data_IF_999267078784
#
_entry.id   IF_999267078784
#
_cell.length_a   1.000
_cell.length_b   1.000
_cell.length_c   1.000
_cell.angle_alpha   90.00
_cell.angle_beta   90.00
_cell.angle_gamma   90.00
#
_symmetry.space_group_name_H-M   'P 1'
#
loop_
_entity.id
_entity.type
_entity.pdbx_description
1 polymer ?
#
# COMPACT_ATOMS: atom_id res chain seq x y z
N UNK A 1 5.30 8.65 12.61
CA UNK A 1 5.77 7.65 11.84
C UNK A 1 5.27 6.15 12.71
N UNK A 2 3.94 5.74 12.44
CA UNK A 2 3.75 4.32 11.90
C UNK A 2 4.91 3.57 11.36
N UNK A 3 5.23 2.50 11.85
CA UNK A 3 5.96 1.05 10.76
C UNK A 3 4.57 -0.07 10.92
N UNK A 4 5.34 -0.43 9.58
CA UNK A 4 4.24 -1.77 9.14
C UNK A 4 4.95 -2.47 8.42
N UNK A 5 4.00 -3.75 7.42
CA UNK A 5 4.69 -4.64 6.87
C UNK A 5 3.52 -5.29 5.74
N UNK A 6 3.93 -5.37 4.46
CA UNK A 6 2.56 -5.74 3.93
C UNK A 6 2.18 -7.50 3.81
N UNK A 7 0.76 -7.80 3.76
CA UNK A 7 -0.45 -8.87 3.70
C UNK A 7 -0.02 -9.85 4.53
N UNK A 8 1.10 -10.26 4.95
CA UNK A 8 0.85 -11.40 5.44
C UNK A 8 2.08 -11.35 6.80
N UNK A 9 1.72 -12.26 7.86
CA UNK A 9 2.17 -12.30 8.87
C UNK A 9 2.80 -13.89 9.10
N UNK A 10 4.52 -13.56 9.38
CA UNK A 10 4.70 -15.44 8.92
C UNK A 10 4.94 -16.36 10.09
N UNK A 11 4.42 -15.58 11.91
CA UNK A 11 4.47 -16.23 12.70
C UNK A 11 2.91 -16.81 13.31
N UNK A 12 1.97 -16.15 12.69
CA UNK A 12 0.82 -16.69 13.35
C UNK A 12 -0.18 -17.83 12.88
N UNK A 13 0.47 -18.36 11.57
CA UNK A 13 -0.15 -20.28 11.35
C UNK A 13 -1.18 -20.03 10.51
N UNK A 14 -1.81 -18.21 10.04
CA UNK A 14 -3.06 -18.53 8.80
C UNK A 14 -2.44 -17.47 7.78
N UNK A 15 -3.22 -17.28 6.28
CA UNK A 15 -2.86 -16.46 5.83
C UNK A 15 -4.79 -15.76 5.47
N UNK A 16 -4.28 -14.96 5.19
CA UNK A 16 -5.83 -13.65 4.76
C UNK A 16 -5.63 -13.75 3.39
N UNK A 17 -4.47 -14.46 2.83
CA UNK A 17 -4.60 -14.40 1.26
C UNK A 17 -4.98 -15.76 0.54
N UNK A 18 -5.79 -16.66 1.40
CA UNK A 18 -6.07 -17.54 0.39
C UNK A 18 -7.42 -17.71 -0.64
N UNK A 19 -6.66 -18.27 -1.79
CA UNK A 19 -8.03 -18.27 -3.38
C UNK A 19 -7.87 -19.48 -3.64
N UNK A 20 -8.34 -19.18 -4.50
CA UNK A 20 -9.12 -20.52 -5.51
C UNK A 20 -9.07 -20.08 -6.62
N UNK A 21 -8.70 -21.01 -7.76
CA UNK A 21 -9.09 -21.00 -9.23
C UNK A 21 -10.42 -21.24 -9.50
N UNK A 22 -10.73 -20.13 -10.82
CA UNK A 22 -11.90 -19.78 -10.89
C UNK A 22 -12.99 -20.98 -11.63
N UNK A 23 -12.37 -21.92 -12.00
CA UNK A 23 -13.16 -23.40 -11.98
C UNK A 23 -13.91 -24.10 -11.30
N UNK A 24 -13.34 -23.57 -10.01
CA UNK A 24 -13.60 -24.19 -8.75
C UNK A 24 -14.72 -22.85 -7.69
N UNK A 25 -15.49 -21.98 -8.66
CA UNK A 25 -15.83 -20.57 -7.91
C UNK A 25 -17.70 -21.70 -7.92
N UNK A 26 -17.62 -21.51 -6.31
CA UNK A 26 -18.92 -21.44 -5.81
C UNK A 26 -19.37 -20.83 -4.57
N UNK A 27 -20.19 -20.44 -4.67
CA UNK A 27 -20.81 -18.96 -3.46
C UNK A 27 -20.48 -19.75 -2.36
N UNK A 28 -21.07 -20.85 -1.95
CA UNK A 28 -20.14 -21.57 -0.66
C UNK A 28 -18.73 -21.91 -0.71
N UNK A 29 -18.02 -21.68 -1.73
CA UNK A 29 -16.73 -21.87 -1.60
C UNK A 29 -15.79 -20.63 -1.02
N UNK A 30 -16.44 -19.24 -2.26
CA UNK A 30 -16.19 -17.95 -1.95
C UNK A 30 -16.98 -17.43 -0.43
N UNK A 31 -17.68 -17.76 0.05
CA UNK A 31 -18.01 -17.26 1.35
C UNK A 31 -17.01 -18.07 2.56
N UNK A 32 -16.39 -19.54 2.43
CA UNK A 32 -15.90 -20.27 3.50
C UNK A 32 -14.07 -19.31 3.39
N UNK A 33 -14.05 -19.55 1.95
CA UNK A 33 -12.49 -18.34 1.96
C UNK A 33 -12.66 -16.93 2.42
N UNK A 34 -13.76 -16.31 2.18
CA UNK A 34 -13.36 -15.06 2.67
C UNK A 34 -13.52 -14.85 3.89
N UNK A 35 -14.53 -15.52 5.10
CA UNK A 35 -14.99 -15.92 6.23
C UNK A 35 -13.36 -16.27 6.76
N UNK A 36 -12.43 -17.42 6.27
CA UNK A 36 -10.94 -17.58 6.79
C UNK A 36 -9.97 -16.37 6.70
N UNK A 37 -9.96 -15.79 5.44
CA UNK A 37 -9.46 -14.12 5.21
C UNK A 37 -8.95 -13.49 6.15
N UNK A 38 -10.66 -12.96 6.73
CA UNK A 38 -11.28 -11.94 7.29
C UNK A 38 -10.57 -12.38 9.18
N UNK A 39 -11.16 -13.69 9.11
CA UNK A 39 -10.49 -14.27 10.77
C UNK A 39 -8.67 -14.13 10.90
N UNK A 40 -8.21 -14.45 9.68
CA UNK A 40 -6.66 -14.20 9.65
C UNK A 40 -6.04 -12.95 9.56
N UNK A 41 -7.36 -11.87 8.94
CA UNK A 41 -6.53 -10.42 8.78
C UNK A 41 -6.64 -9.91 10.43
N UNK A 42 -8.04 -10.68 11.13
CA UNK A 42 -8.10 -10.02 12.70
C UNK A 42 -7.15 -10.36 13.30
N UNK A 43 -6.64 -11.50 13.54
CA UNK A 43 -5.55 -11.73 14.12
C UNK A 43 -3.90 -11.37 14.17
N UNK A 44 -3.80 -11.00 12.30
CA UNK A 44 -2.67 -10.24 12.46
C UNK A 44 -2.96 -8.83 12.51
N UNK A 45 -4.03 -8.03 12.79
CA UNK A 45 -4.02 -6.59 13.21
C UNK A 45 -3.94 -7.22 14.93
N UNK A 46 -4.80 -7.92 15.66
CA UNK A 46 -4.23 -8.10 17.35
C UNK A 46 -3.01 -8.26 17.36
N UNK A 47 -1.87 -8.95 16.45
CA UNK A 47 -0.96 -9.16 16.88
C UNK A 47 -0.16 -7.94 16.55
N UNK A 48 -0.63 -6.92 15.53
CA UNK A 48 0.33 -6.00 15.42
C UNK A 48 0.07 -4.74 16.47
N UNK A 49 -1.15 -4.85 16.89
CA UNK A 49 -1.97 -3.56 17.94
C UNK A 49 -0.46 -4.33 19.11
N UNK A 50 -0.52 -5.83 19.70
CA UNK A 50 0.24 -6.25 20.81
C UNK A 50 1.97 -5.81 20.40
N UNK A 51 2.28 -5.69 19.55
CA UNK A 51 3.78 -5.44 18.88
C UNK A 51 3.78 -4.02 18.64
N UNK A 52 3.23 -3.14 18.70
CA UNK A 52 3.01 -1.33 17.87
C UNK A 52 3.72 -1.43 16.41
N UNK A 53 3.04 -2.36 16.27
CA UNK A 53 3.22 -2.35 14.82
C UNK A 53 1.85 -1.61 13.93
N UNK A 54 2.05 -0.44 13.87
CA UNK A 54 0.86 0.38 13.37
C UNK A 54 0.64 0.63 12.27
N UNK A 55 1.33 0.04 11.26
CA UNK A 55 1.31 0.19 9.42
C UNK A 55 0.74 -1.21 9.09
N UNK A 56 -0.41 -1.44 8.31
CA UNK A 56 -0.68 -2.63 7.62
C UNK A 56 -1.23 -2.44 6.26
N UNK A 57 -0.41 -3.19 5.20
CA UNK A 57 -1.08 -3.23 4.12
C UNK A 57 -1.71 -4.28 3.66
N UNK A 58 -3.65 -4.69 3.37
CA UNK A 58 -4.10 -5.21 3.57
C UNK A 58 -4.12 -6.16 1.86
N UNK A 59 -3.68 -7.29 2.31
CA UNK A 59 -3.80 -7.64 0.47
C UNK A 59 -5.06 -8.26 -0.24
N UNK A 60 -4.38 -7.76 -1.79
CA UNK A 60 -5.38 -7.87 -2.64
C UNK A 60 -6.48 -8.99 -2.55
N UNK A 61 -5.99 -10.31 -2.14
CA UNK A 61 -6.64 -11.79 -2.33
C UNK A 61 -7.62 -11.79 -1.10
N UNK A 62 -7.78 -10.53 -0.28
CA UNK A 62 -8.94 -10.73 0.85
C UNK A 62 -10.07 -11.42 0.36
N UNK A 63 -10.46 -10.57 -0.53
CA UNK A 63 -11.96 -11.17 -0.99
C UNK A 63 -11.65 -11.76 -2.41
N UNK A 64 -11.06 -12.92 -3.02
CA UNK A 64 -10.71 -13.26 -3.94
C UNK A 64 -11.93 -13.46 -5.14
N UNK A 65 -11.27 -13.07 -6.43
CA UNK A 65 -12.58 -12.63 -6.85
C UNK A 65 -13.56 -11.02 -6.70
N UNK A 66 -13.38 -10.24 -5.93
CA UNK A 66 -13.65 -9.61 -5.53
C UNK A 66 -14.81 -8.20 -7.04
N UNK A 67 -13.54 -8.28 -7.67
CA UNK A 67 -13.66 -7.29 -9.11
C UNK A 67 -14.00 -8.11 -10.02
N UNK A 68 -13.67 -9.39 -10.38
CA UNK A 68 -14.41 -10.49 -11.16
C UNK A 68 -16.02 -10.82 -11.64
N UNK A 69 -16.42 -10.05 -12.57
CA UNK A 69 -17.57 -10.60 -13.33
C UNK A 69 -18.54 -11.46 -12.75
N UNK A 70 -17.73 -12.89 -12.33
CA UNK A 70 -18.26 -13.78 -11.28
C UNK A 70 -18.71 -14.14 -9.91
N UNK A 71 -18.26 -12.78 -9.82
CA UNK A 71 -18.82 -12.80 -8.06
C UNK A 71 -19.98 -11.19 -8.50
N UNK A 72 -20.85 -11.78 -8.07
CA UNK A 72 -22.21 -10.85 -8.14
C UNK A 72 -22.99 -11.04 -6.49
N UNK A 73 -22.18 -11.48 -5.54
CA UNK A 73 -22.45 -11.27 -4.43
C UNK A 73 -21.90 -9.74 -3.26
N UNK A 74 -23.31 -9.79 -2.48
CA UNK A 74 -23.02 -8.59 -1.60
C UNK A 74 -22.15 -8.55 -0.65
N UNK A 75 -20.85 -8.62 -0.88
CA UNK A 75 -19.80 -9.48 0.01
C UNK A 75 -19.38 -8.39 0.95
N UNK A 76 -19.62 -7.11 0.93
CA UNK A 76 -19.54 -6.34 2.34
C UNK A 76 -21.13 -6.09 3.19
N UNK A 77 -22.23 -6.70 2.43
CA UNK A 77 -23.35 -6.28 3.52
C UNK A 77 -23.08 -8.00 4.03
N UNK A 78 -22.72 -8.99 3.49
CA UNK A 78 -22.79 -10.27 4.13
C UNK A 78 -21.64 -10.49 5.16
N UNK A 79 -20.39 -10.07 4.97
CA UNK A 79 -19.50 -10.01 5.97
C UNK A 79 -19.24 -8.43 6.92
N UNK A 80 -20.35 -7.97 7.08
CA UNK A 80 -20.27 -6.74 7.74
C UNK A 80 -20.28 -6.65 9.13
N UNK A 81 -20.36 -7.33 9.64
CA UNK A 81 -19.57 -7.42 10.61
C UNK A 81 -18.34 -7.75 11.54
N UNK A 82 -17.82 -8.53 10.49
CA UNK A 82 -16.36 -9.02 10.74
C UNK A 82 -15.69 -7.64 9.72
N UNK A 83 -16.22 -7.17 8.62
CA UNK A 83 -14.91 -5.68 8.26
C UNK A 83 -15.64 -4.46 9.44
N UNK A 84 -16.45 -4.75 10.00
CA UNK A 84 -16.60 -3.79 11.16
C UNK A 84 -15.96 -4.15 12.26
N UNK A 85 -15.75 -5.02 12.67
CA UNK A 85 -15.10 -5.91 13.69
C UNK A 85 -13.17 -5.59 13.61
N UNK A 86 -12.92 -5.49 12.39
CA UNK A 86 -11.48 -5.28 11.51
C UNK A 86 -11.08 -3.58 11.78
N UNK A 87 -12.32 -2.72 11.15
CA UNK A 87 -11.95 -1.55 11.23
C UNK A 87 -11.73 -1.01 12.89
N UNK A 88 -12.55 -1.38 13.80
CA UNK A 88 -12.68 -1.03 15.12
C UNK A 88 -10.91 -1.27 15.71
N UNK A 89 -10.63 -2.29 15.76
CA UNK A 89 -9.21 -2.71 15.71
C UNK A 89 -8.31 -1.89 15.31
N UNK A 90 -8.27 -1.25 13.34
CA UNK A 90 -7.79 -0.35 13.28
C UNK A 90 -7.73 1.18 13.98
N UNK A 91 -9.13 1.60 14.38
CA UNK A 91 -9.04 2.64 15.05
C UNK A 91 -8.63 2.92 16.48
N UNK A 92 -9.25 1.83 17.12
CA UNK A 92 -9.15 2.06 18.60
C UNK A 92 -7.60 2.18 18.47
N UNK A 93 -6.67 1.09 18.39
CA UNK A 93 -5.56 1.16 18.15
C UNK A 93 -4.46 2.40 17.36
N UNK A 94 -5.37 3.08 16.75
CA UNK A 94 -4.46 4.39 16.18
C UNK A 94 -3.65 4.22 14.77
N UNK A 95 -4.28 2.81 14.12
CA UNK A 95 -3.25 2.16 13.00
C UNK A 95 -3.72 3.01 11.90
N UNK A 96 -2.75 2.47 11.11
CA UNK A 96 -3.05 3.01 9.49
C UNK A 96 -2.95 1.77 8.77
N UNK A 97 -3.86 1.97 7.40
CA UNK A 97 -3.96 1.02 6.88
C UNK A 97 -4.03 1.09 5.16
N UNK A 98 -3.12 0.33 4.34
CA UNK A 98 -3.20 0.77 2.82
C UNK A 98 -3.76 -0.53 2.41
N UNK A 99 -3.65 -0.67 1.10
CA UNK A 99 -3.68 -1.45 -0.35
C UNK A 99 -3.00 -1.16 -1.66
N UNK A 100 -2.37 -1.92 -1.94
CA UNK A 100 -1.58 -1.99 -3.34
C UNK A 100 -1.88 -3.28 -4.25
N UNK A 101 -2.87 -3.18 -5.17
CA UNK A 101 -3.11 -4.02 -5.94
C UNK A 101 -2.04 -4.23 -7.16
N UNK A 102 -2.23 -5.50 -7.96
CA UNK A 102 -1.17 -6.06 -8.52
C UNK A 102 -0.66 -5.10 -9.41
N UNK A 103 0.65 -5.55 -10.54
CA UNK A 103 0.92 -4.75 -12.27
C UNK A 103 -0.10 -4.78 -12.75
N UNK A 104 -1.34 -5.40 -13.12
CA UNK A 104 -1.94 -5.59 -13.63
C UNK A 104 -3.42 -4.30 -13.55
N UNK A 105 -3.06 -3.77 -12.66
CA UNK A 105 -4.39 -2.38 -12.05
C UNK A 105 -3.29 -1.22 -13.21
N UNK A 106 -3.96 -1.22 -14.29
CA UNK A 106 -3.10 -0.42 -15.27
C UNK A 106 -3.82 0.73 -15.77
N UNK A 107 -4.59 1.90 -14.99
CA UNK A 107 -5.51 2.73 -15.38
C UNK A 107 -4.92 3.95 -16.33
N UNK A 108 -3.75 3.49 -17.00
CA UNK A 108 -3.12 4.37 -17.92
C UNK A 108 -3.37 3.60 -19.37
N UNK A 109 -3.60 2.18 -19.28
CA UNK A 109 -3.65 1.65 -20.26
C UNK A 109 -4.36 1.61 -21.65
N UNK A 110 -3.77 2.22 -22.83
CA UNK A 110 -4.43 2.40 -24.61
C UNK A 110 -5.98 1.41 -24.27
N UNK A 111 -5.46 -0.06 -23.34
CA UNK A 111 -6.56 -0.57 -23.97
C UNK A 111 -7.52 -0.76 -23.20
N UNK A 112 -8.86 -0.44 -23.49
CA UNK A 112 -10.26 -0.15 -22.23
C UNK A 112 -10.30 -1.43 -21.59
N UNK A 113 -10.49 -2.35 -22.30
CA UNK A 113 -10.72 -3.49 -21.36
C UNK A 113 -9.87 -3.90 -19.97
N UNK A 114 -8.55 -3.27 -20.18
CA UNK A 114 -7.73 -3.55 -19.24
C UNK A 114 -7.84 -2.36 -18.20
N UNK A 115 -8.38 -0.94 -18.84
CA UNK A 115 -8.88 0.11 -18.05
C UNK A 115 -10.23 0.04 -16.86
N UNK A 116 -11.04 -0.86 -17.72
CA UNK A 116 -12.67 -1.18 -16.85
C UNK A 116 -12.36 -2.55 -16.06
N UNK A 117 -11.40 -3.49 -16.38
CA UNK A 117 -10.76 -4.56 -15.12
C UNK A 117 -9.74 -3.62 -13.71
N UNK A 118 -9.19 -2.83 -14.52
CA UNK A 118 -8.26 -1.89 -13.45
C UNK A 118 -9.09 -0.71 -12.43
N UNK A 119 -10.27 -0.54 -12.85
CA UNK A 119 -11.03 0.56 -12.27
C UNK A 119 -11.67 -0.70 -11.16
N UNK A 120 -12.28 -1.49 -11.95
CA UNK A 120 -13.08 -2.42 -11.22
C UNK A 120 -12.27 -3.07 -9.90
N UNK A 121 -11.16 -3.72 -10.35
CA UNK A 121 -10.32 -3.77 -9.02
C UNK A 121 -10.27 -2.64 -8.17
N UNK A 122 -9.47 -1.29 -8.62
CA UNK A 122 -9.31 0.00 -7.50
C UNK A 122 -11.03 0.61 -6.90
N UNK A 123 -12.11 -0.18 -7.78
CA UNK A 123 -13.56 -0.13 -6.75
C UNK A 123 -13.75 -1.24 -5.91
N UNK A 124 -13.10 -2.72 -5.80
CA UNK A 124 -13.19 -3.51 -5.02
C UNK A 124 -12.44 -3.07 -3.30
N UNK A 125 -11.01 -2.43 -3.92
CA UNK A 125 -10.44 -2.06 -2.77
C UNK A 125 -10.54 -1.07 -2.09
N UNK A 126 -11.42 0.12 -2.96
CA UNK A 126 -11.98 1.04 -1.95
C UNK A 126 -13.44 0.95 -1.35
N UNK A 127 -14.31 -0.58 -1.53
CA UNK A 127 -15.04 -1.03 -1.33
C UNK A 127 -14.90 -1.70 -0.07
N UNK A 128 -13.35 -2.24 0.03
CA UNK A 128 -13.13 -3.39 1.38
C UNK A 128 -12.83 -2.32 2.74
N UNK A 129 -12.13 -1.19 2.29
CA UNK A 129 -11.98 -0.04 3.34
C UNK A 129 -13.23 0.61 3.48
N UNK A 130 -14.10 0.96 2.92
CA UNK A 130 -15.37 1.00 3.51
C UNK A 130 -15.98 0.32 4.26
N UNK A 131 -16.19 -1.10 4.02
CA UNK A 131 -16.51 -2.34 4.45
C UNK A 131 -15.84 -2.21 6.04
N UNK A 132 -14.69 -1.68 6.25
CA UNK A 132 -13.64 -1.76 7.40
C UNK A 132 -14.23 -0.31 7.99
N UNK A 133 -15.04 0.71 7.59
CA UNK A 133 -15.35 1.73 8.02
C UNK A 133 -14.38 2.90 8.47
N UNK A 134 -12.84 2.49 7.28
CA UNK A 134 -11.99 3.61 7.53
C UNK A 134 -12.05 4.73 6.72
N UNK A 135 -11.43 5.87 7.42
CA UNK A 135 -11.70 7.20 6.63
C UNK A 135 -10.59 7.19 5.44
N UNK A 136 -10.41 8.41 5.40
CA UNK A 136 -9.63 8.63 3.81
C UNK A 136 -8.03 8.67 3.86
N UNK A 137 -7.31 8.37 5.27
CA UNK A 137 -6.03 7.96 5.37
C UNK A 137 -5.50 6.64 5.03
N UNK A 138 -6.90 5.63 4.80
CA UNK A 138 -6.22 4.69 4.16
C UNK A 138 -6.67 4.77 2.91
N UNK A 139 -5.03 4.38 2.14
CA UNK A 139 -5.15 4.21 1.13
C UNK A 139 -4.77 3.18 0.08
N UNK A 140 -5.23 3.61 -0.95
CA UNK A 140 -4.91 2.41 -2.27
C UNK A 140 -3.76 2.71 -3.31
N UNK A 141 -2.51 2.14 -3.25
CA UNK A 141 -1.23 2.18 -4.08
C UNK A 141 -0.90 2.14 -5.13
N UNK A 142 -1.01 2.72 -6.11
CA UNK A 142 -0.18 1.90 -7.72
C UNK A 142 0.71 2.88 -8.38
N UNK A 143 1.44 1.84 -9.14
CA UNK A 143 2.66 2.56 -10.01
C UNK A 143 1.55 3.44 -10.92
N UNK A 144 2.34 4.20 -11.99
CA UNK A 144 1.68 4.85 -13.16
C UNK A 144 1.25 4.07 -13.98
N UNK A 145 2.08 2.94 -14.65
CA UNK A 145 1.83 1.93 -15.33
C UNK A 145 2.98 1.53 -16.15
N UNK A 146 1.95 1.49 -17.47
CA UNK A 146 2.91 1.37 -18.74
C UNK A 146 3.68 2.30 -19.56
N UNK A 147 4.30 2.77 -20.25
CA UNK A 147 4.48 3.71 -21.21
C UNK A 147 4.34 3.89 -22.17
N UNK A 148 4.14 2.55 -23.06
CA UNK A 148 3.52 2.19 -24.20
C UNK A 148 3.81 2.66 -25.07
N UNK A 149 5.47 3.31 -25.19
CA UNK A 149 6.08 3.86 -26.52
C UNK A 149 6.12 4.94 -26.10
N UNK A 150 5.51 5.86 -25.67
CA UNK A 150 5.29 7.01 -25.34
C UNK A 150 4.74 7.74 -23.82
N UNK A 151 5.68 8.21 -23.34
CA UNK A 151 5.88 9.00 -21.59
C UNK A 151 5.11 10.03 -21.87
N UNK A 152 4.95 11.07 -22.37
CA UNK A 152 4.21 11.87 -22.27
C UNK A 152 2.43 11.47 -22.46
N UNK A 153 2.35 11.16 -23.74
CA UNK A 153 1.12 10.28 -23.82
C UNK A 153 0.60 9.44 -22.98
N UNK A 154 1.21 8.95 -22.16
CA UNK A 154 0.73 7.54 -21.64
C UNK A 154 0.37 8.56 -19.66
N UNK A 155 1.31 9.67 -19.52
CA UNK A 155 1.31 10.38 -18.76
C UNK A 155 -0.12 11.05 -18.55
N UNK A 156 -0.45 11.55 -19.84
CA UNK A 156 -1.53 12.25 -20.34
C UNK A 156 -3.28 11.66 -20.15
N UNK A 157 -3.05 10.37 -20.52
CA UNK A 157 -3.98 9.70 -20.65
C UNK A 157 -4.44 8.91 -18.85
N UNK A 158 -3.06 9.04 -17.89
CA UNK A 158 -3.25 8.77 -16.84
C UNK A 158 -4.13 9.89 -15.86
N UNK A 159 -3.46 10.92 -16.49
CA UNK A 159 -4.39 12.04 -15.73
C UNK A 159 -5.93 12.76 -16.07
N UNK A 160 -6.27 11.99 -17.52
CA UNK A 160 -7.44 12.09 -18.07
C UNK A 160 -8.36 11.14 -17.42
N UNK A 161 -7.69 9.73 -17.13
CA UNK A 161 -8.63 9.21 -16.23
C UNK A 161 -8.66 8.63 -14.95
N UNK A 162 -7.81 9.34 -14.36
CA UNK A 162 -7.76 10.10 -12.39
C UNK A 162 -9.11 10.49 -12.70
N UNK A 163 -8.97 11.84 -13.19
CA UNK A 163 -10.15 12.52 -13.13
C UNK A 163 -11.36 11.82 -13.15
N UNK A 164 -11.75 10.85 -13.68
CA UNK A 164 -12.88 10.01 -13.93
C UNK A 164 -13.54 8.72 -13.42
N UNK A 165 -12.57 8.77 -12.09
CA UNK A 165 -12.15 8.00 -11.42
C UNK A 165 -13.83 7.57 -10.50
N UNK A 166 -14.31 6.51 -10.23
CA UNK A 166 -15.32 6.61 -9.05
C UNK A 166 -14.74 7.35 -7.71
N UNK A 167 -15.62 8.57 -7.35
CA UNK A 167 -15.06 9.35 -6.13
C UNK A 167 -14.92 8.31 -4.79
N UNK A 168 -15.11 7.43 -4.55
CA UNK A 168 -14.56 6.23 -3.85
C UNK A 168 -12.85 5.42 -3.98
N UNK A 169 -12.31 5.59 -5.03
CA UNK A 169 -11.41 5.14 -5.54
C UNK A 169 -10.84 6.53 -5.61
N UNK A 170 -10.73 7.84 -6.21
CA UNK A 170 -10.39 8.61 -6.62
C UNK A 170 -9.74 9.32 -4.91
N UNK A 171 -10.69 9.33 -3.94
CA UNK A 171 -10.32 10.08 -2.44
C UNK A 171 -9.36 8.71 -1.95
N UNK A 172 -9.15 7.96 -2.25
CA UNK A 172 -7.83 6.76 -1.59
C UNK A 172 -6.52 6.57 -2.73
N UNK A 173 -6.99 7.19 -3.71
CA UNK A 173 -5.74 6.38 -4.57
C UNK A 173 -4.53 7.39 -4.62
N UNK A 174 -3.72 6.78 -4.75
CA UNK A 174 -2.11 7.16 -4.70
C UNK A 174 -1.45 7.23 -5.16
N UNK A 175 -0.22 7.56 -5.89
CA UNK A 175 0.73 7.03 -7.31
C UNK A 175 2.36 7.06 -6.44
N UNK A 176 2.77 5.91 -6.74
CA UNK A 176 4.47 5.55 -6.18
C UNK A 176 5.18 5.86 -7.37
N UNK A 177 6.39 6.75 -6.99
CA UNK A 177 7.82 6.00 -8.13
C UNK A 177 8.33 4.98 -8.20
N UNK A 178 8.76 4.25 -9.18
CA UNK A 178 8.85 2.67 -9.25
C UNK A 178 10.37 2.83 -10.28
N UNK A 179 10.94 1.64 -9.91
CA UNK A 179 12.32 1.31 -10.14
C UNK A 179 13.03 1.13 -11.73
N UNK A 180 12.39 1.62 -12.76
CA UNK A 180 12.67 1.71 -14.12
C UNK A 180 11.82 2.74 -14.95
N UNK A 181 10.57 2.48 -14.83
CA UNK A 181 10.04 4.04 -15.50
C UNK A 181 9.78 5.11 -15.35
N UNK A 182 8.75 5.31 -14.40
CA UNK A 182 8.62 6.41 -13.78
C UNK A 182 8.89 6.89 -12.57
N UNK A 183 9.91 8.31 -12.48
CA UNK A 183 10.55 8.85 -11.21
C UNK A 183 9.88 9.23 -10.72
N UNK A 184 10.10 9.93 -9.12
CA UNK A 184 9.77 10.97 -8.40
C UNK A 184 9.07 12.12 -9.37
N UNK A 185 10.00 12.65 -10.21
CA UNK A 185 9.46 14.08 -11.04
C UNK A 185 8.32 13.14 -11.81
N UNK A 186 8.39 12.33 -12.41
CA UNK A 186 7.19 12.01 -13.41
C UNK A 186 6.07 12.11 -11.98
N UNK A 187 5.93 11.52 -10.97
CA UNK A 187 4.83 11.41 -10.15
C UNK A 187 4.43 12.43 -9.44
N UNK A 188 5.47 13.69 -9.30
CA UNK A 188 5.26 14.93 -8.95
C UNK A 188 4.45 16.17 -10.08
N UNK A 189 4.87 15.56 -11.14
CA UNK A 189 4.18 15.95 -12.69
C UNK A 189 2.59 15.58 -12.37
N UNK A 190 1.96 14.31 -12.54
CA UNK A 190 0.98 14.11 -12.20
C UNK A 190 0.32 14.15 -11.00
N UNK A 191 0.85 14.91 -9.83
CA UNK A 191 0.10 15.61 -8.67
C UNK A 191 -0.20 16.70 -8.81
N UNK A 192 0.94 17.60 -9.91
CA UNK A 192 0.33 19.07 -10.40
C UNK A 192 -0.87 19.15 -11.67
N UNK A 193 -1.15 17.75 -12.14
CA UNK A 193 -1.97 17.98 -13.02
C UNK A 193 -3.06 17.66 -12.64
N UNK A 194 -3.21 16.63 -11.91
CA UNK A 194 -4.33 15.78 -11.26
C UNK A 194 -4.63 16.03 -9.56
N UNK A 195 -3.96 16.33 -8.57
CA UNK A 195 -3.52 16.45 -7.39
C UNK A 195 -3.85 14.52 -6.72
N UNK A 196 -3.08 14.17 -7.56
CA UNK A 196 -3.03 13.01 -6.47
C UNK A 196 -1.57 12.65 -5.69
N UNK A 197 -1.81 12.29 -4.48
CA UNK A 197 -0.83 12.23 -3.38
C UNK A 197 0.42 11.23 -4.24
N UNK A 198 1.42 11.33 -3.76
CA UNK A 198 2.94 10.35 -3.91
C UNK A 198 3.52 9.97 -2.92
N UNK A 199 3.29 8.75 -2.74
CA UNK A 199 4.11 7.08 -2.17
C UNK A 199 5.12 7.71 -2.56
N UNK A 200 6.69 7.96 -1.38
CA UNK A 200 7.49 7.76 -1.64
C UNK A 200 8.59 6.35 -1.82
N UNK A 201 9.06 5.60 -2.80
CA UNK A 201 9.50 4.34 -2.51
C UNK A 201 11.31 4.69 -2.25
N UNK A 202 11.77 4.31 -1.15
CA UNK A 202 13.16 4.64 -1.02
C UNK A 202 14.51 3.88 -2.01
N UNK A 203 13.53 2.42 -2.15
CA UNK A 203 14.56 1.41 -3.27
C UNK A 203 14.41 1.79 -4.78
N UNK A 204 13.18 2.31 -5.19
CA UNK A 204 12.94 2.62 -6.17
C UNK A 204 13.65 4.00 -6.66
N UNK A 205 13.40 4.79 -5.82
CA UNK A 205 13.97 6.43 -5.75
C UNK A 205 15.99 5.65 -6.42
N UNK A 206 16.90 5.12 -5.58
CA UNK A 206 17.96 4.86 -5.67
C UNK A 206 17.94 3.83 -6.72
N UNK A 207 17.29 3.18 -7.45
CA UNK A 207 17.06 2.51 -8.98
C UNK A 207 17.01 3.49 -9.76
N UNK A 208 16.34 4.17 -10.15
CA UNK A 208 15.66 5.18 -10.26
C UNK A 208 15.17 6.50 -10.17
N UNK A 209 16.08 7.28 -10.09
CA UNK A 209 15.95 9.35 -10.29
C UNK A 209 16.47 9.66 -11.14
N UNK A 210 15.94 10.87 -10.99
CA UNK A 210 16.48 12.10 -12.05
C UNK A 210 17.41 13.11 -11.33
N UNK A 211 18.40 12.46 -10.91
CA UNK A 211 19.29 13.42 -9.82
C UNK A 211 18.94 14.13 -8.65
N UNK A 212 17.76 14.07 -7.94
CA UNK A 212 17.39 14.17 -7.05
C UNK A 212 18.08 13.35 -6.14
N UNK A 213 18.50 14.10 -4.60
CA UNK A 213 18.48 13.82 -3.19
C UNK A 213 17.41 12.94 -2.70
N UNK A 214 17.44 12.06 -1.90
CA UNK A 214 16.14 11.72 -1.40
C UNK A 214 15.36 12.42 0.06
N UNK A 215 16.73 12.95 0.33
CA UNK A 215 15.87 14.18 1.28
C UNK A 215 15.06 15.19 0.87
N UNK A 216 15.77 15.69 -0.73
CA UNK A 216 14.79 16.58 -1.47
C UNK A 216 13.40 15.67 -1.81
N UNK A 217 13.56 14.73 -2.80
CA UNK A 217 12.24 13.59 -2.83
C UNK A 217 11.29 13.53 -2.05
N UNK A 218 11.89 13.16 -0.58
CA UNK A 218 10.62 12.71 0.57
C UNK A 218 10.13 14.37 0.47
N UNK A 219 10.93 15.23 1.27
CA UNK A 219 10.17 16.70 1.03
C UNK A 219 8.57 16.88 0.30
N UNK A 220 9.51 16.44 -1.68
CA UNK A 220 8.43 17.35 -2.60
C UNK A 220 7.05 16.40 -2.43
N UNK A 221 7.52 15.10 -2.10
CA UNK A 221 6.47 13.64 -2.13
C UNK A 221 5.59 14.45 -0.80
N UNK A 222 6.44 14.94 0.54
CA UNK A 222 5.08 15.08 1.63
C UNK A 222 4.51 16.30 1.22
N UNK A 223 5.02 17.43 0.40
CA UNK A 223 4.22 18.13 0.32
C UNK A 223 2.62 18.34 -0.72
N UNK A 224 2.67 16.71 -0.85
CA UNK A 224 1.53 16.16 -1.67
C UNK A 224 0.85 15.70 -1.25
N UNK A 225 0.22 15.66 0.16
CA UNK A 225 -0.24 14.86 0.65
C UNK A 225 -0.82 15.91 2.22
N UNK A 226 -1.97 16.07 1.66
CA UNK A 226 -3.34 16.83 3.20
C UNK A 226 -3.04 15.70 4.37
N UNK A 227 -2.38 16.71 5.59
CA UNK A 227 -2.64 15.71 6.62
C UNK A 227 -4.10 15.70 7.41
N UNK A 228 -5.08 16.43 7.29
CA UNK A 228 -6.26 16.54 7.78
C UNK A 228 -6.91 15.03 6.63
N UNK A 229 -7.02 15.07 5.62
CA UNK A 229 -7.33 14.16 4.47
C UNK A 229 -6.71 12.65 4.61
N UNK A 230 -5.26 13.02 4.05
CA UNK A 230 -4.49 12.15 3.46
C UNK A 230 -3.68 11.13 4.85
N UNK A 231 -3.53 11.98 5.94
CA UNK A 231 -2.49 12.07 6.96
C UNK A 231 -1.02 11.94 6.71
N UNK A 232 -0.29 11.52 7.05
CA UNK A 232 1.40 11.82 7.24
C UNK A 232 1.13 10.88 6.00
N UNK A 233 2.73 11.64 5.01
CA UNK A 233 3.41 10.62 3.47
C UNK A 233 3.24 9.53 4.26
N UNK A 234 3.27 8.13 3.31
CA UNK A 234 3.67 6.81 3.03
C UNK A 234 5.14 7.14 2.38
N UNK A 235 5.91 6.54 3.08
CA UNK A 235 7.19 5.98 2.61
C UNK A 235 6.98 4.28 2.45
N UNK A 236 7.52 4.06 1.17
CA UNK A 236 7.94 2.67 1.05
C UNK A 236 9.22 2.41 1.39
N UNK A 237 9.85 1.62 1.95
CA UNK A 237 11.53 1.40 2.00
C UNK A 237 11.57 -0.47 2.05
N UNK A 238 12.40 -0.40 1.50
CA UNK A 238 13.47 -1.97 0.86
C UNK A 238 14.83 -1.52 0.78
N UNK A 239 15.51 -2.22 0.60
CA UNK A 239 17.30 -2.45 -0.55
C UNK A 239 17.14 -3.37 -1.00
N UNK A 240 18.32 -3.26 -1.91
CA UNK A 240 19.27 -4.11 -3.02
C UNK A 240 19.43 -5.49 -1.91
N UNK A 241 18.84 -6.39 -2.66
CA UNK A 241 19.72 -7.83 -2.17
C UNK A 241 20.85 -7.71 -2.94
N UNK A 242 21.65 -8.28 -1.43
CA UNK A 242 23.23 -8.58 -2.00
C UNK A 242 23.59 -9.37 -3.06
N UNK A 243 24.29 -8.92 -4.10
CA UNK A 243 24.90 -9.95 -5.26
C UNK A 243 23.64 -10.25 -6.58
N UNK A 244 22.54 -9.62 -6.22
CA UNK A 244 21.45 -9.76 -7.42
C UNK A 244 21.53 -8.53 -8.13
N UNK A 245 20.57 -8.91 -8.82
CA UNK A 245 19.91 -7.75 -10.12
C UNK A 245 19.34 -6.61 -9.57
N UNK A 246 20.04 -5.76 -9.94
CA UNK A 246 18.93 -4.18 -9.61
C UNK A 246 18.01 -4.50 -9.48
N UNK A 247 17.41 -3.78 -8.57
CA UNK A 247 15.53 -3.80 -8.00
C UNK A 247 14.96 -5.29 -7.41
N UNK A 248 16.00 -6.15 -7.08
CA UNK A 248 15.44 -6.72 -6.28
C UNK A 248 15.50 -6.97 -4.93
N UNK A 249 14.45 -6.68 -3.95
CA UNK A 249 14.39 -6.08 -2.97
C UNK A 249 15.12 -7.27 -2.01
N UNK A 250 15.83 -7.13 -1.07
CA UNK A 250 16.39 -7.84 0.17
C UNK A 250 15.48 -8.84 0.69
N UNK A 251 16.24 -9.79 1.24
CA UNK A 251 15.18 -10.63 2.29
C UNK A 251 14.72 -10.15 3.73
N UNK A 252 15.61 -9.09 4.00
CA UNK A 252 15.24 -8.56 5.42
C UNK A 252 16.08 -7.22 5.53
N UNK A 253 15.95 -6.52 6.40
CA UNK A 253 16.01 -5.29 6.46
C UNK A 253 18.10 -5.21 7.18
N UNK A 254 18.45 -4.40 6.36
CA UNK A 254 19.45 -3.89 6.19
C UNK A 254 19.47 -2.53 7.30
N UNK A 255 20.23 -3.16 8.48
CA UNK A 255 20.73 -2.38 9.68
C UNK A 255 21.13 -0.73 9.19
N UNK A 256 21.86 -0.81 8.18
CA UNK A 256 23.15 0.39 8.12
C UNK A 256 22.48 1.11 7.33
N UNK A 257 21.78 0.52 6.72
CA UNK A 257 21.32 1.33 5.20
C UNK A 257 19.72 2.06 5.97
N UNK A 258 19.17 1.43 6.78
CA UNK A 258 18.16 2.11 7.83
C UNK A 258 18.13 2.91 8.09
N UNK A 259 19.46 2.66 9.12
CA UNK A 259 19.69 4.31 9.75
C UNK A 259 20.24 5.70 8.93
N UNK A 260 21.18 4.83 8.39
CA UNK A 260 21.28 6.32 7.17
C UNK A 260 19.76 6.96 6.70
N UNK A 261 18.96 6.04 6.08
CA UNK A 261 17.72 6.28 5.82
C UNK A 261 16.84 7.49 6.68
N UNK A 262 17.00 6.61 8.15
CA UNK A 262 15.97 7.31 9.09
C UNK A 262 16.98 8.50 9.35
N UNK A 263 18.59 9.09 9.35
CA UNK A 263 18.79 10.18 9.67
C UNK A 263 18.54 11.09 8.38
N UNK A 264 18.67 10.69 7.37
CA UNK A 264 18.74 11.58 6.06
C UNK A 264 16.76 12.13 5.70
N UNK A 265 16.04 11.59 6.42
CA UNK A 265 14.75 11.54 6.22
C UNK A 265 14.23 12.88 7.11
N UNK A 266 15.09 12.80 8.03
CA UNK A 266 14.80 14.37 8.95
C UNK A 266 14.83 15.88 7.84
N UNK A 267 13.94 16.51 8.69
CA UNK A 267 12.88 16.51 9.70
C UNK A 267 11.14 16.37 9.64
N UNK A 268 11.34 15.00 8.28
CA UNK A 268 10.08 15.14 7.66
C UNK A 268 9.46 13.74 8.76
N UNK A 269 8.04 13.92 8.95
CA UNK A 269 7.40 12.81 9.17
C UNK A 269 6.53 12.16 8.03
N UNK A 270 6.29 11.04 8.51
CA UNK A 270 5.49 9.88 7.43
C UNK A 270 5.31 8.45 8.27
N UNK A 271 4.73 7.91 7.70
CA UNK A 271 4.37 6.31 7.90
C UNK A 271 5.03 5.42 6.85
N UNK A 272 5.76 4.49 7.41
CA UNK A 272 6.64 3.61 6.93
C UNK A 272 6.29 2.27 6.73
N UNK A 273 6.34 1.84 5.65
CA UNK A 273 5.67 0.36 4.92
C UNK A 273 7.36 -0.41 5.17
N UNK A 274 7.28 -1.46 5.38
CA UNK A 274 8.67 -2.20 5.20
C UNK A 274 8.56 -3.14 3.84
N UNK A 275 9.27 -3.21 2.86
CA UNK A 275 8.88 -3.72 1.62
C UNK A 275 9.89 -5.17 1.54
N UNK A 276 10.02 -5.95 2.21
CA UNK A 276 10.96 -7.10 2.49
C UNK A 276 10.26 -8.39 2.97
N UNK A 277 11.42 -9.56 2.50
CA UNK A 277 10.49 -10.77 2.33
C UNK A 277 10.23 -11.63 3.44
N UNK A 278 10.48 -11.37 4.90
CA UNK A 278 10.54 -11.29 6.15
C UNK A 278 9.76 -10.65 7.26
N UNK A 279 8.92 -9.83 6.40
CA UNK A 279 7.62 -9.52 6.92
C UNK A 279 7.48 -8.53 8.15
N UNK A 280 6.96 -9.15 8.99
CA UNK A 280 7.02 -8.29 10.60
C UNK A 280 8.47 -8.87 11.47
N UNK A 281 8.97 -9.58 10.79
CA UNK A 281 10.28 -9.66 11.34
C UNK A 281 11.58 -8.50 11.48
N UNK A 282 10.98 -8.06 10.25
CA UNK A 282 12.24 -6.78 9.45
C UNK A 282 11.18 -5.44 10.62
N UNK A 283 10.20 -5.94 9.89
CA UNK A 283 9.23 -4.35 10.66
C UNK A 283 9.33 -4.27 12.50
N UNK A 284 9.78 -5.36 13.08
CA UNK A 284 9.67 -4.98 14.71
C UNK A 284 11.24 -4.93 14.66
N UNK A 285 12.42 -5.32 13.79
CA UNK A 285 13.62 -5.02 13.84
C UNK A 285 13.85 -3.10 13.46
N UNK A 286 13.13 -3.12 12.59
CA UNK A 286 13.34 -1.26 12.14
C UNK A 286 12.69 -0.29 13.03
N UNK A 287 11.74 -1.29 13.92
CA UNK A 287 10.98 -0.68 14.90
C UNK A 287 11.46 0.06 16.33
N UNK A 288 12.64 -1.55 16.82
CA UNK A 288 13.87 -1.47 17.53
C UNK A 288 14.76 -0.63 17.04
N UNK A 289 15.04 -0.52 16.15
CA UNK A 289 16.63 0.35 15.71
C UNK A 289 15.98 2.05 16.18
N UNK A 290 14.79 2.27 15.30
CA UNK A 290 14.55 3.68 15.42
C UNK A 290 13.90 3.82 16.70
N UNK A 291 13.45 2.95 17.44
CA UNK A 291 13.80 3.45 19.14
C UNK A 291 14.56 3.50 20.05
N UNK A 292 15.82 2.77 19.42
CA UNK A 292 17.26 2.79 20.25
C UNK A 292 17.74 4.42 19.41
N UNK A 293 17.32 4.10 18.33
CA UNK A 293 17.75 5.98 17.68
C UNK A 293 17.17 7.15 18.66
N UNK A 294 16.62 7.09 19.26
CA UNK A 294 15.89 7.63 19.82
C UNK A 294 14.74 8.94 19.09
N UNK A 295 14.40 8.08 17.86
CA UNK A 295 13.64 8.70 17.18
C UNK A 295 12.28 9.22 17.30
N UNK A 296 11.95 10.74 17.73
CA UNK A 296 11.03 11.27 18.16
C UNK A 296 9.39 11.13 16.87
N UNK A 297 9.46 10.65 15.77
CA UNK A 297 8.54 10.22 15.14
C UNK A 297 7.85 9.26 15.04
N UNK A 298 8.87 8.03 15.89
CA UNK A 298 8.12 6.75 16.09
C UNK A 298 6.78 6.57 17.42
N UNK A 299 5.79 6.42 16.69
CA UNK A 299 4.75 6.47 17.52
C UNK A 299 4.50 5.03 18.21
N UNK A 300 3.62 5.44 19.68
CA UNK A 300 3.57 4.58 20.74
C UNK A 300 1.94 3.99 20.60
N UNK A 301 1.56 2.63 20.81
CA UNK A 301 0.07 2.07 21.06
C UNK A 301 -0.38 3.05 21.78
N UNK A 302 -1.58 3.08 22.25
CA UNK A 302 -2.15 3.53 23.39
C UNK A 302 -1.94 2.55 24.27
N UNK A 303 -1.44 3.12 25.67
CA UNK A 303 -1.42 2.23 26.99
C UNK A 303 -2.77 1.11 27.21
#
# INVERSE_FOLDING_TARGET
MRIGYPCMNTGIGCTSARTFRLKSWSEERFLSTVAENLSCLSRILAYNAAHELLFFRVTSDLVPFASHPVNILDWPGIFAEEFAGIGAVVRENGMRVSMHPDQFTLINSPDEGVRERSVAELAYHAAALDAMGLDTTAKVQVHVGGVYGDREAAMERFVERYRTLPGAVGRRLVVENDDRLYTVRDCLALHRACGVPVVFDVFHHECNSSGEDAAGALAACAATWDPLDDGPLMVDYSSQAPGARRGRHAAALDPTHFAAFLAASRPHDFDLMLEVKDKEQSALRARALALAAGDPRVRRGRP
#
